data_IF_641771276066
#
_entry.id   IF_641771276066
#
_cell.length_a   1.000
_cell.length_b   1.000
_cell.length_c   1.000
_cell.angle_alpha   90.00
_cell.angle_beta   90.00
_cell.angle_gamma   90.00
#
_symmetry.space_group_name_H-M   'P 1'
#
loop_
_entity.id
_entity.type
_entity.pdbx_description
1 polymer ?
#
# COMPACT_ATOMS: atom_id res chain seq x y z
N UNK A 1 -48.57 16.55 -10.89
CA UNK A 1 -48.44 15.17 -12.08
C UNK A 1 -47.54 16.67 -13.30
N UNK A 2 -46.45 16.23 -13.74
CA UNK A 2 -45.47 17.02 -14.41
C UNK A 2 -45.69 16.47 -15.97
N UNK A 3 -46.06 17.06 -16.54
CA UNK A 3 -46.52 17.45 -18.61
C UNK A 3 -45.31 16.44 -19.16
N UNK A 4 -44.19 16.56 -18.53
CA UNK A 4 -42.84 16.58 -19.80
C UNK A 4 -42.62 15.53 -20.62
N UNK A 5 -42.90 14.37 -20.41
CA UNK A 5 -43.25 13.03 -20.92
C UNK A 5 -44.60 13.23 -22.51
N UNK A 6 -45.56 14.49 -21.47
CA UNK A 6 -46.88 14.91 -22.95
C UNK A 6 -45.58 15.76 -23.85
N UNK A 7 -45.00 16.77 -23.62
CA UNK A 7 -44.62 17.37 -24.00
C UNK A 7 -43.65 16.79 -25.07
N UNK A 8 -42.57 16.09 -24.90
CA UNK A 8 -41.75 15.19 -25.25
C UNK A 8 -42.67 14.62 -26.25
N UNK A 9 -43.59 13.77 -25.97
CA UNK A 9 -44.19 13.22 -27.03
C UNK A 9 -44.44 13.68 -28.36
N UNK A 10 -45.39 15.29 -28.21
CA UNK A 10 -45.53 16.14 -29.03
C UNK A 10 -44.71 16.51 -30.06
N UNK A 11 -43.33 16.51 -29.25
CA UNK A 11 -42.16 17.27 -30.00
C UNK A 11 -41.31 16.09 -30.77
N UNK A 12 -41.38 14.77 -30.48
CA UNK A 12 -40.37 13.79 -31.15
C UNK A 12 -41.74 12.74 -31.96
N UNK A 13 -42.82 12.78 -31.74
CA UNK A 13 -44.18 11.95 -32.81
C UNK A 13 -43.37 10.43 -33.21
N UNK A 14 -42.27 9.66 -32.09
CA UNK A 14 -42.23 8.56 -31.92
C UNK A 14 -43.37 7.60 -32.53
N UNK A 15 -43.49 6.21 -33.11
CA UNK A 15 -44.10 5.18 -32.52
C UNK A 15 -43.67 4.11 -31.67
N UNK A 16 -42.65 4.37 -30.79
CA UNK A 16 -42.47 3.58 -29.24
C UNK A 16 -41.21 4.58 -28.85
N UNK A 17 -41.30 4.77 -27.48
CA UNK A 17 -40.54 5.78 -26.56
C UNK A 17 -39.57 4.58 -25.43
N UNK A 18 -38.31 4.97 -25.38
CA UNK A 18 -37.74 3.83 -24.33
C UNK A 18 -36.84 5.19 -23.36
N UNK A 19 -37.60 5.22 -21.89
CA UNK A 19 -37.16 5.94 -20.99
C UNK A 19 -35.84 4.96 -20.34
N UNK A 20 -34.40 5.81 -20.35
CA UNK A 20 -33.76 5.05 -19.62
C UNK A 20 -32.91 6.17 -18.45
N UNK A 21 -33.01 5.74 -16.96
CA UNK A 21 -32.78 6.54 -15.79
C UNK A 21 -32.66 5.83 -15.29
N UNK A 22 -32.05 6.63 -13.51
CA UNK A 22 -31.57 6.42 -12.18
C UNK A 22 -32.40 6.44 -11.22
N UNK A 23 -33.79 6.98 -11.11
CA UNK A 23 -35.05 7.23 -10.64
C UNK A 23 -36.12 6.64 -11.26
N UNK A 24 -35.86 5.57 -9.82
CA UNK A 24 -37.16 4.38 -10.06
C UNK A 24 -38.49 5.43 -10.19
N UNK A 25 -38.51 6.14 -9.44
CA UNK A 25 -40.05 6.68 -9.28
C UNK A 25 -40.46 7.84 -10.97
N UNK A 26 -39.32 8.80 -10.91
CA UNK A 26 -39.36 9.78 -12.14
C UNK A 26 -39.60 9.10 -13.52
N UNK A 27 -38.29 8.12 -13.49
CA UNK A 27 -37.60 7.17 -15.15
C UNK A 27 -38.39 6.04 -15.22
N UNK A 28 -39.06 5.36 -14.20
CA UNK A 28 -39.51 4.06 -14.46
C UNK A 28 -41.36 4.59 -14.35
N UNK A 29 -41.53 4.60 -13.36
CA UNK A 29 -42.88 4.94 -12.36
C UNK A 29 -43.95 5.83 -13.69
N UNK A 30 -43.23 6.92 -13.68
CA UNK A 30 -43.75 7.98 -14.15
C UNK A 30 -44.03 7.87 -15.80
N UNK A 31 -42.89 7.47 -16.27
CA UNK A 31 -42.28 7.30 -17.72
C UNK A 31 -43.75 5.95 -17.94
N UNK A 32 -43.55 4.87 -17.26
CA UNK A 32 -44.48 4.26 -17.60
C UNK A 32 -46.01 4.46 -17.72
N UNK A 33 -46.30 5.08 -16.71
CA UNK A 33 -47.59 6.17 -16.71
C UNK A 33 -48.16 6.89 -18.45
N UNK A 34 -47.06 7.24 -18.44
CA UNK A 34 -47.39 7.69 -19.69
C UNK A 34 -47.28 7.52 -20.44
N UNK A 35 -47.11 5.77 -21.21
CA UNK A 35 -47.43 5.20 -22.10
C UNK A 35 -45.34 4.87 -22.95
N UNK A 36 -44.50 5.20 -22.05
CA UNK A 36 -43.06 4.35 -22.34
C UNK A 36 -42.67 3.40 -21.79
N UNK A 37 -41.72 2.76 -22.68
CA UNK A 37 -41.36 1.43 -22.27
C UNK A 37 -40.11 2.50 -20.84
N UNK A 38 -39.60 1.52 -20.15
CA UNK A 38 -39.19 1.87 -19.07
C UNK A 38 -37.69 1.33 -18.89
N UNK A 39 -36.51 1.32 -18.42
CA UNK A 39 -35.12 0.33 -18.09
C UNK A 39 -34.77 1.55 -17.11
N UNK A 40 -34.30 0.49 -16.01
CA UNK A 40 -33.92 1.17 -14.39
C UNK A 40 -32.15 0.69 -14.32
N UNK A 41 -31.47 1.94 -14.32
CA UNK A 41 -30.17 1.91 -14.07
C UNK A 41 -30.14 2.36 -13.15
N UNK A 42 -29.59 1.58 -11.80
CA UNK A 42 -29.33 1.57 -10.39
C UNK A 42 -27.86 2.11 -10.08
N UNK A 43 -28.13 2.83 -9.30
CA UNK A 43 -26.84 3.94 -9.01
C UNK A 43 -26.21 2.81 -8.06
N UNK A 44 -24.58 3.48 -8.26
CA UNK A 44 -23.48 2.67 -7.90
C UNK A 44 -23.97 2.63 -6.44
N UNK A 45 -24.71 3.41 -5.21
CA UNK A 45 -24.85 2.98 -4.16
C UNK A 45 -25.90 1.48 -4.09
N UNK A 46 -26.73 1.47 -5.09
CA UNK A 46 -27.99 0.26 -5.24
C UNK A 46 -27.44 -0.99 -5.54
N UNK A 47 -26.31 -0.69 -6.50
CA UNK A 47 -25.47 -1.80 -6.98
C UNK A 47 -24.27 -2.55 -5.73
N UNK A 48 -24.15 -1.75 -4.76
CA UNK A 48 -23.49 -2.32 -4.03
C UNK A 48 -23.68 -3.71 -3.18
N UNK A 49 -24.68 -3.30 -2.84
CA UNK A 49 -25.37 -4.37 -1.82
C UNK A 49 -26.07 -6.21 -2.92
N UNK A 50 -25.72 -5.72 -4.24
CA UNK A 50 -25.93 -7.07 -5.03
C UNK A 50 -24.22 -7.48 -5.77
N UNK A 51 -23.48 -6.12 -4.64
CA UNK A 51 -21.85 -7.12 -5.34
C UNK A 51 -21.12 -8.12 -4.26
N UNK A 52 -19.90 -8.11 -4.16
CA UNK A 52 -19.66 -9.31 -3.64
C UNK A 52 -18.88 -8.13 -2.23
N UNK A 53 -19.22 -7.44 -2.74
CA UNK A 53 -18.64 -6.13 -1.63
C UNK A 53 -19.71 -5.63 -0.56
N UNK A 54 -21.06 -6.20 -0.74
CA UNK A 54 -21.74 -5.97 0.30
C UNK A 54 -21.55 -5.62 1.62
N UNK A 55 -20.44 -6.38 2.47
CA UNK A 55 -20.07 -6.04 3.66
C UNK A 55 -19.62 -5.13 4.09
N UNK A 56 -18.75 -4.28 2.90
CA UNK A 56 -18.30 -3.20 3.71
C UNK A 56 -19.20 -2.42 4.18
N UNK A 57 -20.34 -2.24 4.00
CA UNK A 57 -20.97 -1.36 4.41
C UNK A 57 -21.20 -1.69 6.30
N UNK A 58 -20.96 -2.69 6.81
CA UNK A 58 -20.63 -3.00 8.02
C UNK A 58 -19.81 -2.47 8.33
N UNK A 59 -18.34 -1.84 7.90
CA UNK A 59 -17.07 -1.48 8.42
C UNK A 59 -17.32 0.00 8.72
N UNK A 60 -18.66 1.36 8.50
CA UNK A 60 -18.58 2.00 8.45
C UNK A 60 -19.24 2.90 9.84
N UNK A 61 -18.46 2.58 11.42
CA UNK A 61 -18.71 3.44 12.19
C UNK A 61 -18.48 5.04 12.27
N UNK A 62 -17.52 5.50 11.51
CA UNK A 62 -17.33 7.47 11.31
C UNK A 62 -17.65 7.62 9.66
N UNK A 63 -17.12 9.05 9.93
CA UNK A 63 -17.83 9.61 9.07
C UNK A 63 -16.12 9.44 7.63
N UNK A 64 -15.28 8.87 8.39
CA UNK A 64 -13.85 8.58 7.56
C UNK A 64 -14.34 7.43 6.93
N UNK A 65 -14.50 6.38 7.41
CA UNK A 65 -14.99 4.87 6.73
C UNK A 65 -15.88 5.82 6.01
N UNK A 66 -17.02 6.05 5.96
CA UNK A 66 -17.74 6.27 5.31
C UNK A 66 -17.50 6.80 3.56
N UNK A 67 -16.54 7.93 4.19
CA UNK A 67 -15.64 8.76 2.71
C UNK A 67 -15.36 7.77 2.07
N UNK A 68 -14.41 6.88 2.79
CA UNK A 68 -13.82 5.79 2.07
C UNK A 68 -14.46 4.59 1.27
N UNK A 69 -15.78 4.07 1.99
CA UNK A 69 -16.56 3.24 1.22
C UNK A 69 -17.51 4.18 0.58
N UNK A 70 -17.62 5.32 0.46
CA UNK A 70 -18.02 6.21 -0.49
C UNK A 70 -17.34 6.50 -2.27
N UNK A 71 -16.12 6.29 -1.94
CA UNK A 71 -14.99 6.55 -2.67
C UNK A 71 -14.99 5.29 -3.17
N UNK A 72 -15.15 3.96 -2.46
CA UNK A 72 -14.94 3.07 -3.39
C UNK A 72 -16.21 2.33 -3.99
N UNK A 73 -17.39 2.88 -3.99
CA UNK A 73 -18.41 2.68 -4.23
C UNK A 73 -18.38 3.57 -5.62
N UNK A 74 -18.31 4.77 -5.85
CA UNK A 74 -17.81 5.83 -6.62
C UNK A 74 -16.90 4.72 -7.85
N UNK A 75 -16.29 4.56 -7.08
CA UNK A 75 -15.09 4.19 -8.70
C UNK A 75 -15.27 2.87 -9.03
N UNK A 76 -15.68 1.81 -7.92
CA UNK A 76 -15.84 0.10 -8.51
C UNK A 76 -17.24 -0.15 -8.91
N UNK A 77 -18.17 0.79 -8.88
CA UNK A 77 -19.75 0.52 -8.87
C UNK A 77 -20.46 1.29 -9.66
N UNK A 78 -19.16 2.64 -10.66
CA UNK A 78 -19.99 3.56 -11.65
C UNK A 78 -20.19 3.63 -12.67
N UNK A 79 -20.47 1.99 -12.79
CA UNK A 79 -20.59 1.31 -13.92
C UNK A 79 -21.51 0.26 -13.98
N UNK A 80 -23.09 0.57 -14.61
CA UNK A 80 -24.11 -0.43 -14.44
C UNK A 80 -24.00 -1.72 -15.12
N UNK A 81 -22.83 -1.81 -15.37
CA UNK A 81 -22.45 -3.03 -16.11
C UNK A 81 -21.41 -3.82 -15.35
N UNK A 82 -20.80 -2.88 -14.22
CA UNK A 82 -19.66 -3.65 -13.52
C UNK A 82 -19.33 -5.10 -12.93
N UNK A 83 -21.28 -5.49 -12.63
CA UNK A 83 -21.38 -6.89 -12.23
C UNK A 83 -22.06 -7.76 -13.38
N UNK A 84 -21.75 -7.32 -14.67
CA UNK A 84 -22.09 -8.28 -15.55
C UNK A 84 -21.11 -9.79 -16.13
N UNK A 85 -21.76 -10.94 -15.98
CA UNK A 85 -21.30 -12.12 -15.66
C UNK A 85 -19.93 -12.26 -14.82
N UNK A 86 -19.64 -11.45 -14.00
CA UNK A 86 -18.81 -11.70 -12.95
C UNK A 86 -18.94 -12.42 -11.77
N UNK A 87 -20.51 -12.92 -11.79
CA UNK A 87 -20.56 -13.48 -10.57
C UNK A 87 -20.77 -12.03 -9.03
N UNK A 88 -21.17 -11.22 -9.70
CA UNK A 88 -21.32 -10.25 -8.44
C UNK A 88 -20.02 -9.38 -7.99
N UNK A 89 -18.66 -9.90 -8.66
CA UNK A 89 -17.26 -9.41 -8.38
C UNK A 89 -17.18 -8.00 -9.40
N UNK A 90 -16.97 -7.42 -8.94
CA UNK A 90 -16.04 -6.35 -9.75
C UNK A 90 -14.46 -5.97 -10.02
N UNK A 91 -14.38 -6.20 -11.38
CA UNK A 91 -13.57 -6.68 -12.30
C UNK A 91 -12.43 -5.19 -11.93
N UNK A 92 -11.31 -5.90 -11.56
CA UNK A 92 -10.09 -4.45 -11.66
C UNK A 92 -8.75 -4.40 -12.74
N UNK A 93 -9.23 -4.03 -13.86
CA UNK A 93 -8.25 -3.99 -15.05
C UNK A 93 -7.14 -3.52 -14.69
N UNK A 94 -6.82 -2.60 -14.00
CA UNK A 94 -6.09 -0.96 -14.52
C UNK A 94 -5.19 -0.96 -13.24
N UNK A 95 -4.10 -0.76 -13.41
CA UNK A 95 -3.22 -0.54 -11.86
C UNK A 95 -3.78 0.72 -11.06
N UNK A 96 -3.89 1.23 -11.61
CA UNK A 96 -4.44 2.95 -11.27
C UNK A 96 -5.66 2.71 -10.21
N UNK A 97 -6.56 1.82 -10.53
CA UNK A 97 -7.88 1.22 -10.12
C UNK A 97 -7.67 0.86 -8.80
N UNK A 98 -6.98 -0.58 -8.54
CA UNK A 98 -6.22 -0.87 -7.81
C UNK A 98 -5.60 -0.19 -7.01
N UNK A 99 -4.83 1.18 -7.11
CA UNK A 99 -4.03 1.75 -6.06
C UNK A 99 -4.98 2.63 -5.42
N UNK A 100 -6.07 3.51 -6.36
CA UNK A 100 -7.13 4.15 -6.00
C UNK A 100 -8.39 3.15 -4.64
N UNK A 101 -8.52 1.81 -5.29
CA UNK A 101 -9.83 1.52 -4.52
C UNK A 101 -9.11 0.73 -2.93
N UNK A 102 -7.66 0.31 -3.05
CA UNK A 102 -7.09 -0.77 -2.02
C UNK A 102 -5.84 -0.16 -1.21
N UNK A 103 -4.78 0.69 -2.32
CA UNK A 103 -3.80 0.95 -1.67
C UNK A 103 -4.05 2.57 -0.83
N UNK A 104 -4.84 2.90 -1.55
CA UNK A 104 -4.88 4.51 -1.33
C UNK A 104 -5.23 4.93 -0.05
N UNK A 105 -6.58 3.92 -0.20
CA UNK A 105 -7.31 3.97 1.59
C UNK A 105 -6.44 3.46 2.61
N UNK A 106 -5.38 2.33 2.46
CA UNK A 106 -4.64 1.67 2.85
C UNK A 106 -3.40 2.56 3.65
N UNK A 107 -2.63 3.16 2.63
CA UNK A 107 -1.95 4.22 2.70
C UNK A 107 -2.51 5.44 3.67
N UNK A 108 -3.18 5.91 3.51
CA UNK A 108 -4.10 7.09 3.78
C UNK A 108 -4.49 7.00 5.70
N UNK A 109 -5.21 5.86 5.82
CA UNK A 109 -5.32 5.07 7.27
C UNK A 109 -3.65 5.06 8.01
N UNK A 110 -2.65 4.69 7.26
CA UNK A 110 -1.45 4.55 7.86
C UNK A 110 -0.60 6.17 8.00
N UNK A 111 -0.63 6.62 7.04
CA UNK A 111 -0.17 8.23 7.51
C UNK A 111 -1.08 9.21 8.41
N UNK A 112 -2.42 8.22 8.59
CA UNK A 112 -3.47 8.98 9.43
C UNK A 112 -2.56 8.79 11.15
N UNK A 113 -2.45 7.54 11.33
CA UNK A 113 -2.20 6.60 12.22
C UNK A 113 -0.55 6.99 12.88
N UNK A 114 0.36 6.79 11.93
CA UNK A 114 1.55 7.06 12.09
C UNK A 114 2.10 8.87 11.90
N UNK A 115 1.30 10.14 11.86
CA UNK A 115 1.32 11.41 11.97
C UNK A 115 0.56 11.30 13.65
N UNK A 116 -0.74 10.79 14.10
CA UNK A 116 -0.62 10.91 15.37
C UNK A 116 0.10 10.38 16.13
N UNK A 117 0.55 9.41 16.26
CA UNK A 117 1.97 8.10 16.65
C UNK A 117 2.85 8.99 16.92
N UNK A 118 3.38 9.93 16.14
CA UNK A 118 4.72 10.59 16.49
C UNK A 118 4.37 11.74 16.55
N UNK A 119 3.24 12.38 17.06
CA UNK A 119 2.75 13.68 17.69
C UNK A 119 2.54 13.35 19.39
N UNK A 120 2.25 12.23 19.43
CA UNK A 120 1.97 11.52 21.03
C UNK A 120 3.40 11.04 21.61
N UNK A 121 4.50 10.51 20.94
CA UNK A 121 6.21 10.44 21.47
C UNK A 121 6.70 12.03 21.14
N UNK A 122 7.27 11.42 22.40
CA UNK A 122 8.55 12.72 22.74
C UNK A 122 9.75 12.56 21.38
N UNK A 123 9.41 12.20 19.97
CA UNK A 123 10.91 12.13 18.98
C UNK A 123 10.75 13.47 18.62
N UNK A 124 12.59 13.46 18.26
CA UNK A 124 12.94 14.59 17.22
C UNK A 124 12.56 15.08 16.18
N UNK A 125 13.00 13.43 15.16
CA UNK A 125 12.89 13.08 13.95
C UNK A 125 12.26 11.87 13.33
N UNK A 126 11.99 11.62 12.28
CA UNK A 126 11.83 10.15 11.60
C UNK A 126 12.50 9.79 10.01
N UNK A 127 13.17 8.96 10.84
CA UNK A 127 13.80 8.39 9.62
C UNK A 127 13.53 7.52 8.35
N UNK A 128 12.82 8.05 7.47
CA UNK A 128 12.26 7.57 6.07
C UNK A 128 13.20 6.13 5.10
N UNK A 129 13.36 5.62 5.88
CA UNK A 129 14.37 4.30 5.06
C UNK A 129 14.29 4.57 2.98
N UNK A 130 15.35 4.71 2.69
CA UNK A 130 15.17 5.02 1.37
C UNK A 130 14.08 3.76 0.44
N UNK A 131 14.24 3.17 0.63
CA UNK A 131 13.74 1.91 0.21
C UNK A 131 12.15 1.64 0.30
N UNK A 132 11.64 1.70 1.15
CA UNK A 132 10.23 1.78 1.34
C UNK A 132 9.58 2.88 2.24
N UNK A 133 10.53 3.87 2.36
CA UNK A 133 9.88 5.03 2.96
C UNK A 133 9.52 6.42 2.35
N UNK A 134 10.69 6.30 0.78
CA UNK A 134 9.82 7.38 -0.42
C UNK A 134 8.45 7.87 -0.46
N UNK A 135 7.81 7.41 -0.78
CA UNK A 135 6.65 6.86 -0.67
C UNK A 135 6.02 7.83 0.44
N UNK A 136 6.04 7.20 1.34
CA UNK A 136 5.43 7.31 2.81
C UNK A 136 5.94 8.92 3.55
N UNK A 137 7.10 9.05 3.37
CA UNK A 137 7.40 10.27 3.56
C UNK A 137 6.86 11.04 3.03
N UNK A 138 6.87 10.96 1.53
CA UNK A 138 5.97 11.86 0.84
C UNK A 138 4.81 12.57 0.88
N UNK A 139 3.97 11.21 1.59
CA UNK A 139 2.65 11.87 1.62
C UNK A 139 2.74 11.89 3.36
N UNK A 140 3.66 11.69 4.27
CA UNK A 140 3.29 12.03 5.19
C UNK A 140 3.58 13.69 5.63
N UNK A 141 4.34 14.69 4.81
CA UNK A 141 5.17 15.48 4.58
C UNK A 141 3.47 16.40 3.86
N UNK A 142 3.20 16.11 3.11
CA UNK A 142 1.70 16.70 2.34
C UNK A 142 1.05 16.78 2.62
N UNK A 143 0.61 15.05 3.89
CA UNK A 143 -0.49 15.76 5.20
C UNK A 143 0.00 16.92 5.69
N UNK A 144 0.85 16.81 6.53
CA UNK A 144 1.12 17.62 7.39
C UNK A 144 0.97 19.09 6.91
N UNK A 145 1.81 19.54 5.68
CA UNK A 145 1.71 20.71 4.64
C UNK A 145 -0.56 20.83 4.40
N UNK A 146 -0.96 19.90 4.17
CA UNK A 146 -2.61 20.21 3.88
C UNK A 146 -3.32 20.34 4.82
N UNK A 147 -2.45 19.90 6.54
CA UNK A 147 -3.46 20.38 7.74
C UNK A 147 -3.08 21.06 8.47
N UNK A 148 -2.04 21.74 8.35
CA UNK A 148 -0.59 23.28 9.23
C UNK A 148 -0.51 22.42 10.13
N UNK A 149 -0.08 20.96 9.92
CA UNK A 149 0.56 20.66 11.05
C UNK A 149 2.10 21.33 11.34
N UNK A 150 1.94 21.45 12.36
CA UNK A 150 3.65 22.31 12.69
C UNK A 150 4.51 21.40 13.87
N UNK A 151 3.61 20.87 14.61
CA UNK A 151 4.04 20.12 15.82
C UNK A 151 4.69 18.45 15.70
N UNK A 152 4.68 18.29 14.34
CA UNK A 152 5.05 16.76 14.18
C UNK A 152 6.42 16.42 13.92
N UNK A 153 7.39 15.72 14.49
CA UNK A 153 8.07 15.58 13.80
C UNK A 153 9.21 15.77 12.95
N UNK A 154 9.89 16.03 12.05
CA UNK A 154 10.01 16.39 10.53
C UNK A 154 10.75 14.67 10.27
N UNK A 155 10.50 14.59 8.99
CA UNK A 155 10.44 13.80 8.03
C UNK A 155 12.26 13.62 7.81
N UNK A 156 13.17 12.57 7.45
CA UNK A 156 14.21 12.71 7.17
C UNK A 156 14.06 11.27 5.98
N UNK A 157 14.68 12.01 4.88
CA UNK A 157 14.53 10.64 4.24
C UNK A 157 15.95 10.14 4.09
N UNK A 158 15.98 8.99 4.79
CA UNK A 158 16.98 7.64 5.36
C UNK A 158 17.63 7.10 4.00
N UNK A 159 18.79 7.34 3.52
CA UNK A 159 19.47 6.79 2.41
C UNK A 159 19.93 5.40 3.16
N UNK A 160 19.22 4.54 3.13
CA UNK A 160 20.07 3.37 3.94
C UNK A 160 19.65 2.29 3.26
N UNK A 161 21.04 1.46 2.80
CA UNK A 161 21.10 0.14 2.91
C UNK A 161 20.81 -1.13 3.48
N UNK A 162 19.93 -1.81 3.27
CA UNK A 162 19.76 -2.99 4.62
C UNK A 162 20.80 -3.76 4.31
N UNK A 163 21.84 -3.68 3.54
CA UNK A 163 23.18 -4.55 3.57
C UNK A 163 24.49 -3.64 4.50
N UNK A 164 24.03 -2.88 4.40
CA UNK A 164 25.02 -2.38 5.21
C UNK A 164 24.57 -2.22 6.86
N UNK A 165 22.97 -1.83 6.98
CA UNK A 165 22.50 -1.88 8.25
C UNK A 165 22.62 -3.08 9.09
N UNK A 166 22.33 -3.98 8.29
CA UNK A 166 22.63 -5.62 8.59
C UNK A 166 24.56 -5.78 8.91
N UNK A 167 25.05 -5.31 7.80
CA UNK A 167 26.25 -5.66 8.20
C UNK A 167 27.11 -4.73 9.64
N UNK A 168 26.41 -3.92 9.70
CA UNK A 168 26.35 -2.77 11.06
C UNK A 168 26.36 -3.36 12.22
N UNK A 169 25.17 -4.30 12.57
CA UNK A 169 24.28 -4.59 13.33
C UNK A 169 24.80 -6.46 14.00
N UNK A 170 26.06 -6.40 13.61
CA UNK A 170 26.15 -7.94 13.83
C UNK A 170 26.77 -7.76 15.62
N UNK A 171 26.51 -8.31 16.51
CA UNK A 171 26.81 -8.14 17.52
C UNK A 171 26.70 -9.76 18.26
N UNK A 172 26.28 -10.47 17.74
CA UNK A 172 26.01 -11.64 18.58
C UNK A 172 26.18 -12.93 17.25
N UNK A 173 26.61 -14.51 17.73
CA UNK A 173 26.62 -15.86 16.94
C UNK A 173 25.13 -16.06 16.73
N UNK A 174 24.28 -15.49 16.91
CA UNK A 174 23.07 -15.94 16.29
C UNK A 174 22.46 -15.02 15.14
N UNK A 175 22.98 -13.47 15.16
CA UNK A 175 22.85 -12.72 13.95
C UNK A 175 23.64 -13.13 12.93
N UNK A 176 24.79 -14.21 13.19
CA UNK A 176 25.82 -14.61 12.01
C UNK A 176 24.72 -16.12 11.66
N UNK A 177 24.33 -16.70 12.70
CA UNK A 177 23.90 -17.92 12.27
C UNK A 177 22.12 -17.89 11.47
N UNK A 178 21.72 -16.77 11.64
CA UNK A 178 20.61 -16.40 10.96
C UNK A 178 21.11 -15.73 9.45
N UNK A 179 22.23 -14.92 9.40
CA UNK A 179 22.37 -14.75 7.78
C UNK A 179 22.74 -15.85 7.37
N UNK A 180 23.95 -16.87 7.86
CA UNK A 180 24.24 -17.80 7.01
C UNK A 180 22.94 -19.28 7.11
N UNK A 181 21.96 -19.55 7.46
CA UNK A 181 20.97 -19.78 6.86
C UNK A 181 20.06 -19.42 5.85
N UNK A 182 20.11 -18.17 5.29
CA UNK A 182 19.80 -17.74 4.54
C UNK A 182 20.34 -18.59 3.21
N UNK A 183 18.92 -18.96 1.75
CA UNK A 183 19.49 -19.57 0.53
C UNK A 183 20.15 -18.08 0.21
N UNK A 184 21.46 -19.12 -0.21
CA UNK A 184 22.37 -18.79 -1.59
C UNK A 184 22.82 -19.06 -2.77
N UNK A 185 23.27 -18.30 -3.42
CA UNK A 185 23.54 -19.17 -4.71
C UNK A 185 24.87 -18.58 -5.59
N UNK A 186 25.66 -18.54 -4.69
CA UNK A 186 27.40 -18.29 -4.32
C UNK A 186 28.42 -19.26 -4.32
N UNK A 187 29.44 -19.65 -4.02
CA UNK A 187 30.43 -19.82 -3.56
C UNK A 187 30.40 -19.85 -1.93
N UNK A 188 30.52 -20.83 -0.90
CA UNK A 188 30.44 -20.12 0.59
C UNK A 188 31.29 -19.58 0.48
N UNK A 189 33.12 -18.96 0.21
CA UNK A 189 33.62 -17.89 0.13
C UNK A 189 32.99 -16.47 -0.15
N UNK A 190 32.47 -16.61 -1.44
CA UNK A 190 31.34 -15.29 -2.16
C UNK A 190 30.06 -14.91 -0.93
N UNK A 191 29.87 -16.07 -0.36
CA UNK A 191 28.74 -16.07 0.21
C UNK A 191 29.43 -15.27 1.32
N UNK A 192 30.06 -15.43 2.56
CA UNK A 192 30.80 -14.81 3.59
C UNK A 192 31.24 -13.26 3.08
N UNK A 193 31.29 -13.52 2.43
CA UNK A 193 32.20 -11.70 1.55
C UNK A 193 30.73 -10.70 1.53
N UNK A 194 30.03 -11.46 0.49
CA UNK A 194 28.63 -10.55 0.36
C UNK A 194 27.32 -10.23 1.08
N UNK A 195 27.69 -11.62 2.19
CA UNK A 195 27.03 -11.37 3.55
C UNK A 195 27.56 -10.25 4.71
N UNK A 196 28.57 -10.51 4.74
CA UNK A 196 28.98 -9.91 6.28
C UNK A 196 29.83 -8.94 5.76
N UNK A 197 30.14 -8.44 4.49
CA UNK A 197 30.77 -6.89 4.17
C UNK A 197 32.17 -7.49 4.45
N UNK A 198 32.60 -8.47 4.56
CA UNK A 198 34.13 -9.19 4.60
C UNK A 198 35.21 -8.98 3.57
N UNK A 199 36.66 -8.46 3.86
CA UNK A 199 37.21 -8.64 2.80
C UNK A 199 37.62 -9.94 1.86
N UNK A 200 37.98 -10.36 0.74
CA UNK A 200 37.78 -11.81 0.47
C UNK A 200 39.27 -12.31 0.93
N UNK A 201 40.56 -11.41 0.91
CA UNK A 201 41.56 -11.43 1.93
C UNK A 201 41.28 -12.28 3.28
N UNK A 202 40.48 -11.63 4.43
CA UNK A 202 40.33 -12.38 5.61
C UNK A 202 39.06 -13.59 4.90
N UNK A 203 38.67 -14.31 4.35
CA UNK A 203 37.82 -15.53 4.08
C UNK A 203 38.99 -16.58 4.17
N UNK A 204 38.52 -17.53 4.97
CA UNK A 204 39.27 -18.76 5.15
C UNK A 204 38.94 -19.48 3.94
N UNK A 205 39.59 -20.53 3.34
CA UNK A 205 39.04 -21.41 2.30
C UNK A 205 38.04 -21.83 2.86
N UNK A 206 36.90 -22.99 2.11
CA UNK A 206 35.81 -23.40 2.74
C UNK A 206 36.26 -24.99 2.27
N UNK A 207 36.32 -25.74 3.12
CA UNK A 207 36.24 -27.42 3.36
C UNK A 207 35.03 -27.62 4.02
N UNK A 208 34.94 -28.64 3.26
CA UNK A 208 33.71 -29.18 3.68
C UNK A 208 34.04 -30.43 4.80
N UNK A 209 35.34 -30.92 4.83
CA UNK A 209 35.61 -32.10 5.76
C UNK A 209 35.80 -30.54 7.24
N UNK A 210 35.58 -30.11 7.38
CA UNK A 210 35.75 -29.01 8.19
C UNK A 210 34.77 -28.05 8.87
N UNK A 211 34.04 -27.90 7.46
CA UNK A 211 32.93 -27.09 7.92
C UNK A 211 31.46 -28.07 7.31
N UNK A 212 30.62 -28.49 8.46
CA UNK A 212 29.49 -29.25 8.33
C UNK A 212 28.39 -28.93 7.68
N UNK A 213 28.36 -27.12 7.59
CA UNK A 213 27.31 -26.65 6.82
C UNK A 213 28.01 -25.25 6.92
N UNK A 214 27.04 -24.03 5.95
CA UNK A 214 27.72 -22.89 6.30
C UNK A 214 27.25 -21.68 7.53
N UNK A 215 26.36 -22.19 8.47
CA UNK A 215 26.25 -21.70 9.58
C UNK A 215 27.55 -21.87 10.15
N UNK A 216 27.84 -23.19 10.36
CA UNK A 216 29.47 -23.66 11.04
C UNK A 216 30.64 -22.70 10.46
N UNK A 217 30.55 -22.62 9.30
CA UNK A 217 31.55 -21.45 8.18
C UNK A 217 31.58 -20.51 8.80
N UNK A 218 30.04 -19.84 8.25
CA UNK A 218 30.35 -18.07 9.30
C UNK A 218 30.88 -18.21 10.70
N UNK A 219 30.62 -19.01 11.31
CA UNK A 219 31.12 -18.89 12.54
C UNK A 219 32.26 -18.98 12.82
N UNK A 220 32.97 -19.62 11.89
CA UNK A 220 34.45 -19.75 12.28
C UNK A 220 35.18 -18.22 11.78
N UNK A 221 34.27 -17.66 10.90
CA UNK A 221 34.44 -16.21 10.99
C UNK A 221 34.44 -15.13 11.81
N UNK A 222 33.77 -15.63 12.97
CA UNK A 222 32.85 -14.62 13.86
C UNK A 222 33.69 -13.19 14.61
N UNK A 223 34.91 -14.01 14.77
CA UNK A 223 35.93 -12.62 15.21
C UNK A 223 35.87 -11.36 14.68
N UNK A 224 36.13 -11.96 13.18
CA UNK A 224 36.51 -11.16 11.64
C UNK A 224 35.48 -10.26 11.24
N UNK A 225 34.09 -10.96 11.51
CA UNK A 225 32.69 -10.17 11.52
C UNK A 225 32.36 -9.11 12.17
N UNK A 226 32.53 -9.53 13.75
CA UNK A 226 32.13 -8.55 14.71
C UNK A 226 33.48 -7.15 14.46
N UNK A 227 34.40 -7.85 14.27
CA UNK A 227 35.22 -6.62 13.95
C UNK A 227 35.43 -5.80 13.01
N UNK A 228 34.94 -6.33 12.02
CA UNK A 228 34.24 -5.67 10.70
C UNK A 228 32.97 -4.62 10.70
N UNK A 229 32.20 -5.74 11.88
CA UNK A 229 30.66 -4.74 12.44
C UNK A 229 30.69 -3.57 12.76
N UNK A 230 31.61 -3.45 13.89
CA UNK A 230 32.40 -2.26 14.99
C UNK A 230 32.94 -1.05 13.69
N UNK A 231 33.48 -1.45 12.49
CA UNK A 231 33.73 -0.60 11.86
C UNK A 231 33.03 0.03 10.77
N UNK A 232 32.19 -0.65 10.52
CA UNK A 232 31.35 -1.05 9.44
C UNK A 232 30.12 0.39 10.55
N UNK A 233 29.89 -0.18 11.54
CA UNK A 233 29.05 1.04 12.89
C UNK A 233 29.31 2.21 12.93
N UNK A 234 30.52 2.32 13.04
CA UNK A 234 31.28 3.63 13.17
C UNK A 234 31.25 4.22 11.75
N UNK A 235 31.32 4.11 10.74
CA UNK A 235 30.69 4.59 9.30
C UNK A 235 29.34 4.94 8.94
N UNK A 236 28.76 4.07 9.52
CA UNK A 236 27.36 4.04 9.63
C UNK A 236 26.82 5.31 10.41
N UNK A 237 27.09 5.18 11.73
CA UNK A 237 26.92 6.45 12.48
C UNK A 237 27.47 7.70 12.33
N UNK A 238 28.70 7.52 11.65
CA UNK A 238 29.28 9.03 11.28
C UNK A 238 28.24 9.91 9.27
N UNK A 239 27.77 8.97 8.99
CA UNK A 239 27.10 8.89 7.94
C UNK A 239 25.42 9.92 8.72
N UNK A 240 25.23 9.15 9.71
CA UNK A 240 23.73 9.48 10.23
C UNK A 240 24.15 11.17 10.71
N UNK A 241 25.33 11.18 11.37
CA UNK A 241 25.78 12.63 11.61
C UNK A 241 25.56 14.19 11.14
N UNK A 242 25.61 13.33 9.89
CA UNK A 242 25.87 14.23 8.84
C UNK A 242 24.14 14.63 8.11
N UNK A 243 22.92 13.75 8.66
CA UNK A 243 21.81 14.47 8.07
C UNK A 243 20.91 14.75 9.13
N UNK A 244 21.61 15.57 9.87
CA UNK A 244 21.20 16.58 11.00
C UNK A 244 21.86 16.45 12.09
#
# INVERSE_FOLDING_TARGET
>A
MTGLYKVFKEYVRGNSYLHIGDNYYADCVYSQQNGLDSFYIKKASEMLPLSGYAPIQCYTSNINERLIVGLFIAKALNNPFCLHQTDGRVKVDEVYSLGYMFVGPLITKFILWLTGQMREGNFDEILFSARDGYLIQRLYDKYLEKRDITDAPRGIYFRSSRHAAVCASMRTEEDIRWISSLPYYSTPEIMIHESFDLPLDQILPYDSSRYPDIVSYGLAHKDRIFENSLKLAGRYLKYMEHLG
#
